data_IF_007687639512
#
_entry.id   IF_007687639512
#
_cell.length_a   1.000
_cell.length_b   1.000
_cell.length_c   1.000
_cell.angle_alpha   90.00
_cell.angle_beta   90.00
_cell.angle_gamma   90.00
#
_symmetry.space_group_name_H-M   'P 1'
#
loop_
_entity.id
_entity.type
_entity.pdbx_description
1 polymer ?
#
# COMPACT_ATOMS: atom_id res chain seq x y z
N UNK A 1 14.61 18.04 26.91
CA UNK A 1 13.56 18.56 25.94
C UNK A 1 13.97 17.97 23.96
N UNK A 2 15.14 19.46 23.62
CA UNK A 2 15.66 19.36 22.50
C UNK A 2 16.21 17.70 21.33
N UNK A 3 16.63 16.55 22.72
CA UNK A 3 16.97 15.60 22.21
C UNK A 3 14.76 14.71 21.92
N UNK A 4 14.59 14.53 22.35
CA UNK A 4 13.60 14.05 22.84
C UNK A 4 12.46 14.24 20.81
N UNK A 5 12.67 15.25 20.73
CA UNK A 5 12.17 16.18 19.42
C UNK A 5 12.90 15.47 18.08
N UNK A 6 14.41 15.41 18.28
CA UNK A 6 15.35 14.70 17.46
C UNK A 6 14.95 13.14 16.93
N UNK A 7 14.78 12.53 18.19
CA UNK A 7 14.48 11.23 18.37
C UNK A 7 12.85 10.64 17.38
N UNK A 8 11.95 12.07 17.91
CA UNK A 8 10.61 11.36 17.06
C UNK A 8 10.97 11.87 16.09
N UNK A 9 11.76 13.10 15.49
CA UNK A 9 12.36 13.07 13.78
C UNK A 9 12.62 11.90 13.05
N UNK A 10 13.79 10.92 13.82
CA UNK A 10 14.22 10.19 13.40
C UNK A 10 13.34 9.10 13.10
N UNK A 11 12.41 8.67 14.18
CA UNK A 11 11.21 7.75 13.96
C UNK A 11 10.57 7.93 13.07
N UNK A 12 10.14 9.46 12.54
CA UNK A 12 9.33 9.50 11.69
C UNK A 12 9.79 9.72 10.24
N UNK A 13 11.05 9.45 9.89
CA UNK A 13 11.51 9.52 8.74
C UNK A 13 11.62 7.80 7.92
N UNK A 14 12.03 6.63 9.69
CA UNK A 14 11.75 5.35 9.26
C UNK A 14 10.12 5.23 9.16
N UNK A 15 9.58 5.87 9.64
CA UNK A 15 8.00 5.47 9.33
C UNK A 15 7.45 5.79 7.85
N UNK A 16 8.11 6.65 7.80
CA UNK A 16 8.07 7.26 6.10
C UNK A 16 8.44 6.20 4.95
N UNK A 17 9.76 5.49 5.34
CA UNK A 17 10.35 4.66 4.62
C UNK A 17 9.43 3.48 4.24
N UNK A 18 9.02 2.81 5.35
CA UNK A 18 7.83 1.69 6.10
C UNK A 18 6.90 1.96 5.23
N UNK A 19 6.38 3.06 5.47
CA UNK A 19 4.85 3.33 4.53
C UNK A 19 5.15 3.48 2.99
N UNK A 20 6.27 3.82 2.29
CA UNK A 20 6.53 4.45 0.94
C UNK A 20 6.65 2.32 0.83
N UNK A 21 7.42 1.61 1.46
CA UNK A 21 7.96 0.47 0.76
C UNK A 21 6.56 -0.25 1.04
N UNK A 22 5.71 -0.21 1.67
CA UNK A 22 4.43 -1.01 2.12
C UNK A 22 3.51 -1.07 0.87
N UNK A 23 3.41 0.28 0.04
CA UNK A 23 2.95 1.09 -0.82
C UNK A 23 3.10 0.61 -2.16
N UNK A 24 4.79 0.47 -2.30
CA UNK A 24 4.73 -0.09 -3.51
C UNK A 24 5.05 -1.62 -3.23
N UNK A 25 5.11 -2.45 -2.50
CA UNK A 25 4.15 -3.93 -2.10
C UNK A 25 2.94 -4.09 -2.56
N UNK A 26 2.24 -3.44 -2.06
CA UNK A 26 0.67 -3.18 -2.38
C UNK A 26 0.64 -3.03 -3.98
N UNK A 27 1.42 -1.77 -4.43
CA UNK A 27 1.51 -1.74 -5.90
C UNK A 27 1.43 -2.82 -6.93
N UNK A 28 2.64 -3.80 -6.74
CA UNK A 28 3.19 -4.98 -7.51
C UNK A 28 2.44 -5.74 -6.96
N UNK A 29 2.04 -6.39 -5.65
CA UNK A 29 0.42 -7.25 -5.89
C UNK A 29 -0.31 -6.84 -6.62
N UNK A 30 -0.98 -5.40 -6.80
CA UNK A 30 -2.19 -5.25 -8.09
C UNK A 30 -1.94 -5.60 -9.09
N UNK A 31 -0.53 -5.21 -9.78
CA UNK A 31 -0.01 -5.15 -11.08
C UNK A 31 0.30 -6.82 -11.21
N UNK A 32 0.22 -7.92 -10.50
CA UNK A 32 0.46 -9.21 -10.19
C UNK A 32 -1.04 -9.68 -10.73
N UNK A 33 -1.88 -9.28 -9.59
CA UNK A 33 -3.27 -9.47 -9.82
C UNK A 33 -3.75 -9.07 -11.33
N UNK A 34 -3.79 -7.70 -11.79
CA UNK A 34 -4.07 -7.41 -13.08
C UNK A 34 -3.33 -8.27 -14.02
N UNK A 35 -2.33 -8.55 -14.27
CA UNK A 35 -1.39 -9.49 -15.25
C UNK A 35 -2.48 -10.93 -15.33
N UNK A 36 -2.76 -11.12 -14.51
CA UNK A 36 -3.33 -12.88 -14.54
C UNK A 36 -4.89 -12.65 -14.77
N UNK A 37 -5.55 -11.23 -14.45
CA UNK A 37 -6.76 -11.10 -14.72
C UNK A 37 -6.75 -10.89 -16.73
N UNK A 38 -5.46 -10.22 -17.01
CA UNK A 38 -5.69 -10.20 -18.53
C UNK A 38 -5.07 -11.26 -18.99
N UNK A 39 -4.77 -12.22 -18.71
CA UNK A 39 -4.22 -13.00 -19.19
C UNK A 39 -5.57 -14.71 -19.85
N UNK A 40 -6.23 -14.43 -18.36
CA UNK A 40 -7.43 -14.81 -17.84
C UNK A 40 -8.63 -14.49 -19.40
N UNK A 41 -8.74 -13.15 -19.42
CA UNK A 41 -9.37 -12.40 -20.30
C UNK A 41 -8.91 -12.95 -21.83
N UNK A 42 -7.47 -12.68 -22.14
CA UNK A 42 -6.70 -13.55 -23.10
C UNK A 42 -7.49 -14.50 -23.99
N UNK A 43 -7.04 -15.75 -22.46
CA UNK A 43 -8.03 -17.04 -22.97
C UNK A 43 -9.27 -16.98 -23.34
N UNK A 44 -9.86 -16.81 -22.49
CA UNK A 44 -11.55 -16.39 -22.81
C UNK A 44 -11.90 -15.61 -24.69
N UNK A 45 -10.76 -14.91 -24.59
CA UNK A 45 -10.70 -14.70 -26.25
C UNK A 45 -10.60 -15.56 -26.96
N UNK A 46 -9.39 -15.88 -26.64
CA UNK A 46 -9.14 -17.34 -27.55
C UNK A 46 -9.57 -18.25 -27.96
N UNK A 47 -10.06 -18.77 -27.01
CA UNK A 47 -10.84 -20.01 -26.78
C UNK A 47 -12.51 -19.65 -27.41
N UNK A 48 -12.57 -18.50 -27.24
CA UNK A 48 -13.94 -17.88 -28.15
C UNK A 48 -13.80 -17.86 -29.47
N UNK A 49 -12.73 -17.34 -29.98
CA UNK A 49 -12.40 -17.72 -31.51
C UNK A 49 -12.20 -18.68 -32.07
N UNK A 50 -11.51 -19.42 -31.45
CA UNK A 50 -11.44 -21.11 -31.89
C UNK A 50 -12.50 -22.04 -32.03
N UNK A 51 -13.52 -21.54 -30.56
CA UNK A 51 -14.51 -22.51 -30.84
C UNK A 51 -15.92 -21.75 -30.94
N UNK A 52 -15.89 -20.59 -31.44
CA UNK A 52 -17.35 -19.77 -32.13
C UNK A 52 -17.54 -20.05 -33.50
N UNK A 53 -16.46 -20.07 -34.70
CA UNK A 53 -16.43 -20.67 -35.94
C UNK A 53 -17.09 -21.85 -36.09
N UNK A 54 -18.20 -22.42 -36.79
CA UNK A 54 -18.80 -23.40 -37.14
C UNK A 54 -18.04 -23.90 -38.73
N UNK A 55 -17.10 -24.58 -38.84
CA UNK A 55 -16.96 -24.54 -40.04
C UNK A 55 -16.28 -25.67 -39.86
N UNK A 56 -16.89 -27.00 -40.92
CA UNK A 56 -16.55 -28.34 -41.00
C UNK A 56 -15.43 -29.33 -40.58
N UNK A 57 -15.51 -29.72 -39.79
CA UNK A 57 -14.51 -30.72 -39.18
C UNK A 57 -14.35 -32.03 -39.00
N UNK A 58 -13.60 -32.55 -40.00
CA UNK A 58 -13.31 -33.65 -40.33
C UNK A 58 -13.04 -34.45 -38.83
N UNK A 59 -12.91 -35.90 -38.57
CA UNK A 59 -13.09 -36.66 -37.38
C UNK A 59 -12.04 -36.19 -36.28
N UNK A 60 -10.92 -36.59 -37.82
CA UNK A 60 -9.27 -36.72 -37.04
C UNK A 60 -9.35 -34.95 -36.38
N UNK A 61 -9.98 -33.81 -37.24
CA UNK A 61 -9.59 -31.89 -36.61
C UNK A 61 -10.35 -31.96 -35.44
N UNK A 62 -11.54 -33.09 -35.50
CA UNK A 62 -12.83 -32.81 -33.90
C UNK A 62 -12.04 -33.39 -32.10
N UNK A 63 -11.05 -34.74 -32.74
CA UNK A 63 -10.27 -34.89 -32.06
C UNK A 63 -9.64 -33.89 -31.53
N UNK A 64 -8.32 -33.24 -32.81
CA UNK A 64 -7.49 -32.70 -31.59
C UNK A 64 -8.01 -30.93 -30.85
N UNK A 65 -9.46 -30.32 -31.24
CA UNK A 65 -10.05 -29.41 -31.29
C UNK A 65 -10.32 -29.87 -29.77
N UNK A 66 -11.15 -31.12 -29.46
CA UNK A 66 -11.56 -31.23 -28.22
C UNK A 66 -10.09 -31.63 -26.98
N UNK A 67 -9.35 -32.00 -27.38
CA UNK A 67 -7.69 -32.03 -26.57
C UNK A 67 -7.35 -30.22 -26.42
N UNK A 68 -7.24 -29.43 -27.24
CA UNK A 68 -7.37 -28.32 -27.02
C UNK A 68 -8.08 -27.50 -26.56
N UNK A 69 -9.66 -27.76 -26.36
CA UNK A 69 -10.70 -27.22 -25.66
C UNK A 69 -10.14 -27.69 -23.86
N UNK A 70 -9.83 -28.78 -23.62
CA UNK A 70 -9.75 -29.42 -22.09
C UNK A 70 -8.34 -28.63 -21.48
N UNK A 71 -7.56 -28.38 -22.42
CA UNK A 71 -6.38 -27.70 -22.39
C UNK A 71 -6.51 -26.40 -21.95
N UNK A 72 -6.94 -26.03 -22.91
CA UNK A 72 -7.56 -24.04 -22.71
C UNK A 72 -8.65 -24.25 -21.10
N UNK A 73 -9.36 -24.92 -20.73
CA UNK A 73 -10.25 -25.48 -19.93
C UNK A 73 -9.73 -25.26 -18.26
N UNK A 74 -8.59 -26.30 -18.72
CA UNK A 74 -7.40 -26.30 -17.47
C UNK A 74 -6.73 -25.09 -17.34
N UNK A 75 -6.05 -24.88 -18.31
CA UNK A 75 -5.29 -23.54 -18.25
C UNK A 75 -6.21 -22.30 -17.60
N UNK A 76 -7.45 -22.49 -18.12
CA UNK A 76 -8.57 -21.31 -17.11
C UNK A 76 -9.12 -21.73 -15.86
N UNK A 77 -9.38 -22.65 -15.39
CA UNK A 77 -9.35 -23.21 -13.83
C UNK A 77 -8.11 -22.86 -13.14
N UNK A 78 -6.74 -22.85 -13.72
CA UNK A 78 -5.32 -22.68 -13.03
C UNK A 78 -5.39 -21.06 -12.55
N UNK A 79 -5.79 -20.55 -14.27
CA UNK A 79 -5.53 -19.04 -13.70
C UNK A 79 -6.78 -18.34 -13.07
N UNK A 80 -7.93 -18.96 -12.70
CA UNK A 80 -8.86 -18.22 -12.14
C UNK A 80 -8.65 -18.68 -10.63
N UNK A 81 -7.76 -19.90 -10.02
CA UNK A 81 -7.14 -19.92 -8.84
C UNK A 81 -6.24 -19.19 -8.55
N UNK A 82 -5.12 -19.06 -9.73
CA UNK A 82 -4.25 -18.02 -9.14
C UNK A 82 -4.63 -16.96 -9.46
N UNK A 83 -5.65 -16.03 -9.56
CA UNK A 83 -6.30 -14.66 -9.53
C UNK A 83 -7.52 -14.76 -8.06
N UNK A 84 -7.46 -15.64 -7.63
CA UNK A 84 -8.50 -15.76 -5.98
C UNK A 84 -6.99 -15.35 -5.18
N UNK A 85 -5.91 -16.24 -5.30
CA UNK A 85 -4.19 -16.31 -4.72
C UNK A 85 -4.53 -14.39 -4.52
N UNK A 86 -4.07 -13.95 -5.63
CA UNK A 86 -3.65 -13.29 -6.00
C UNK A 86 -4.38 -11.70 -5.46
N UNK A 87 -5.82 -11.86 -5.98
CA UNK A 87 -6.47 -10.76 -4.98
C UNK A 87 -6.45 -11.08 -3.51
N UNK A 88 -6.04 -12.34 -2.91
CA UNK A 88 -6.30 -11.89 -1.38
C UNK A 88 -5.02 -11.87 -0.80
N UNK A 89 -3.40 -11.91 -1.54
CA UNK A 89 -2.50 -11.26 -1.62
C UNK A 89 -2.58 -9.48 -1.41
N UNK A 90 -3.45 -9.37 -2.69
CA UNK A 90 -3.33 -7.46 -2.78
C UNK A 90 -4.26 -7.22 -1.53
N UNK A 91 -5.38 -7.83 -0.86
CA UNK A 91 -5.90 -7.74 0.49
C UNK A 91 -5.38 -7.46 1.30
N UNK A 92 -4.37 -8.49 1.79
CA UNK A 92 -3.02 -8.42 2.82
C UNK A 92 -2.33 -7.88 2.90
N UNK A 93 -1.75 -6.68 1.38
CA UNK A 93 -0.96 -5.94 1.38
C UNK A 93 -1.29 -4.75 1.46
N UNK A 94 -2.91 -4.55 1.34
CA UNK A 94 -3.45 -3.04 1.27
C UNK A 94 -3.93 -2.91 3.28
N UNK A 95 -4.20 -4.56 3.40
CA UNK A 95 -4.14 -4.15 5.49
C UNK A 95 -2.69 -3.76 6.03
N UNK A 96 -1.71 -4.02 5.47
CA UNK A 96 -0.51 -3.52 5.72
C UNK A 96 0.30 -2.05 5.52
N UNK A 97 -0.61 -1.79 4.59
CA UNK A 97 0.02 -0.64 4.22
C UNK A 97 -0.74 0.55 4.79
N UNK A 98 -2.38 -0.07 5.23
CA UNK A 98 -2.86 0.84 5.92
C UNK A 98 -2.74 1.11 7.31
N UNK A 99 -1.78 0.13 7.61
CA UNK A 99 -1.14 0.09 9.38
C UNK A 99 -0.06 1.16 9.10
N UNK A 100 0.85 0.79 8.11
CA UNK A 100 1.82 1.52 7.83
C UNK A 100 1.52 2.62 7.86
N UNK A 101 0.54 3.73 7.40
CA UNK A 101 -0.06 4.87 6.77
C UNK A 101 -0.44 5.45 9.09
N UNK A 102 -1.35 4.70 9.08
CA UNK A 102 -1.55 4.64 10.69
C UNK A 102 -0.28 5.38 11.45
N UNK A 103 0.98 3.95 11.65
CA UNK A 103 1.64 4.05 12.20
C UNK A 103 2.78 5.75 12.00
N UNK A 104 2.98 5.97 10.77
CA UNK A 104 3.57 7.30 10.10
C UNK A 104 2.66 8.32 11.07
N UNK A 105 1.14 8.55 10.54
CA UNK A 105 0.42 9.43 11.09
C UNK A 105 0.65 9.48 12.92
N UNK A 106 0.59 8.27 13.38
CA UNK A 106 1.49 8.14 15.15
C UNK A 106 2.15 9.43 15.17
N UNK A 107 3.04 8.47 14.40
CA UNK A 107 5.15 9.21 14.44
C UNK A 107 4.58 10.74 14.44
N UNK A 108 3.92 11.30 13.61
CA UNK A 108 3.83 12.50 12.75
C UNK A 108 3.48 13.65 14.32
N UNK A 109 2.23 12.88 14.49
CA UNK A 109 1.97 13.28 15.72
C UNK A 109 3.11 13.92 17.27
N UNK A 110 3.30 12.80 17.35
CA UNK A 110 4.19 12.20 19.02
C UNK A 110 5.25 13.52 18.50
N UNK A 111 6.03 13.75 17.10
CA UNK A 111 7.10 14.54 17.17
C UNK A 111 6.45 16.17 17.37
N UNK A 112 5.05 16.20 16.58
CA UNK A 112 4.52 17.60 16.94
C UNK A 112 3.98 18.14 18.55
N UNK A 113 3.13 17.00 19.06
CA UNK A 113 3.23 17.06 20.64
C UNK A 113 4.69 17.02 21.46
N UNK A 114 5.57 16.57 20.77
CA UNK A 114 7.48 16.65 21.20
C UNK A 114 7.84 18.63 20.96
N UNK A 115 7.26 18.56 19.86
CA UNK A 115 7.99 20.07 19.61
C UNK A 115 7.09 21.54 20.89
N UNK A 116 5.47 21.14 20.63
CA UNK A 116 5.22 21.96 21.47
C UNK A 116 5.29 22.10 22.79
N UNK A 117 5.43 21.15 23.34
CA UNK A 117 6.30 20.72 24.97
C UNK A 117 7.63 21.33 24.81
N UNK A 118 8.19 21.31 23.75
CA UNK A 118 9.47 22.16 24.45
C UNK A 118 9.56 23.48 23.94
N UNK A 119 8.62 24.32 22.67
CA UNK A 119 8.48 25.42 22.89
C UNK A 119 7.65 25.96 24.50
N UNK A 120 6.87 25.38 24.89
CA UNK A 120 6.20 25.66 26.75
C UNK A 120 7.38 25.48 27.45
N UNK A 121 7.91 24.54 27.26
CA UNK A 121 9.39 24.21 28.39
C UNK A 121 10.27 25.35 27.87
N UNK A 122 10.46 26.43 27.14
CA UNK A 122 11.72 27.28 26.72
C UNK A 122 10.77 28.59 27.47
N UNK A 123 9.47 28.65 27.12
CA UNK A 123 8.64 30.02 27.66
C UNK A 123 8.70 29.72 28.83
N UNK A 124 8.34 29.04 29.55
CA UNK A 124 8.09 28.46 31.18
C UNK A 124 10.21 28.89 31.83
N UNK A 125 11.18 28.51 30.83
CA UNK A 125 12.44 28.98 31.43
C UNK A 125 12.28 30.23 31.33
N UNK A 126 12.04 31.16 30.48
CA UNK A 126 12.37 32.56 29.91
C UNK A 126 11.40 33.47 31.16
N UNK A 127 10.01 32.73 31.27
CA UNK A 127 9.28 33.18 32.62
C UNK A 127 9.92 33.40 34.09
N UNK A 128 10.62 32.56 34.03
CA UNK A 128 11.04 31.88 35.51
C UNK A 128 12.29 32.63 35.67
N UNK A 129 12.78 33.66 34.48
CA UNK A 129 13.60 34.79 34.70
C UNK A 129 13.42 35.99 35.39
N UNK A 130 14.20 36.65 36.52
CA UNK A 130 14.23 37.98 37.25
C UNK A 130 13.73 39.28 36.40
N UNK A 131 14.60 38.81 35.16
CA UNK A 131 14.78 40.05 34.49
C UNK A 131 13.72 39.86 33.34
N UNK A 132 13.22 39.37 33.24
CA UNK A 132 12.00 39.04 31.77
C UNK A 132 10.30 39.34 32.97
N UNK A 133 10.66 38.99 34.35
CA UNK A 133 9.34 39.26 35.09
C UNK A 133 9.44 40.84 34.78
N UNK A 134 10.67 41.44 35.32
CA UNK A 134 10.37 43.19 35.81
C UNK A 134 9.81 43.47 34.31
N UNK A 135 10.41 43.65 33.13
CA UNK A 135 9.73 43.52 31.91
C UNK A 135 8.67 43.63 31.24
N UNK A 136 7.82 42.38 31.66
CA UNK A 136 6.94 42.50 31.80
C UNK A 136 5.55 43.00 32.60
N UNK A 137 6.29 43.50 33.42
CA UNK A 137 5.82 44.02 34.21
C UNK A 137 6.06 45.88 34.47
N UNK A 138 6.64 45.87 33.61
CA UNK A 138 6.93 47.57 32.73
C UNK A 138 6.50 48.11 31.69
N UNK A 139 5.87 46.79 31.15
CA UNK A 139 4.96 46.79 29.39
C UNK A 139 3.82 47.12 29.18
N UNK A 140 3.27 46.65 30.53
CA UNK A 140 1.66 46.94 31.10
C UNK A 140 1.03 48.30 31.56
N UNK A 141 2.16 49.32 31.41
CA UNK A 141 1.80 50.42 32.18
C UNK A 141 1.64 51.62 30.75
#
# INVERSE_FOLDING_TARGET
MKGLVFRRHRVLRVRHVQHAMAMAETARARDEAEGIATNLERLRRVRGELFGVQGGATGASFASMQELASRLEQAGRQLDGALYDARRKVEAKEGLSIAANREKEIAARLKDRARVALEEWRENKLAALPRYRRMQRTGDN
#
